data_IF_085505004383
#
_entry.id   IF_085505004383
#
_cell.length_a   1.000
_cell.length_b   1.000
_cell.length_c   1.000
_cell.angle_alpha   90.00
_cell.angle_beta   90.00
_cell.angle_gamma   90.00
#
_symmetry.space_group_name_H-M   'P 1'
#
loop_
_entity.id
_entity.type
_entity.pdbx_description
1 polymer ?
#
# COMPACT_ATOMS: atom_id res chain seq x y z
N UNK A 1 69.53 -0.89 -7.32
CA UNK A 1 69.11 -0.02 -6.49
C UNK A 1 68.38 0.70 -7.95
N UNK A 2 67.38 1.66 -7.52
CA UNK A 2 66.30 2.35 -6.52
C UNK A 2 64.73 1.71 -6.49
N UNK A 3 64.47 2.42 -5.34
CA UNK A 3 63.38 1.39 -4.33
C UNK A 3 62.25 2.47 -5.33
N UNK A 4 60.15 1.64 -5.53
CA UNK A 4 59.78 1.91 -5.50
C UNK A 4 58.56 2.48 -4.23
N UNK A 5 58.39 2.96 -3.75
CA UNK A 5 57.43 3.45 -2.60
C UNK A 5 55.90 3.26 -3.01
N UNK A 6 55.52 2.66 -2.35
CA UNK A 6 53.84 2.45 -2.05
C UNK A 6 53.54 3.73 -0.47
N UNK A 7 52.88 4.42 -1.76
CA UNK A 7 52.32 5.46 0.04
C UNK A 7 50.85 6.26 -1.00
N UNK A 8 50.68 6.25 -2.30
CA UNK A 8 49.91 6.85 -3.00
C UNK A 8 48.14 6.21 -2.90
N UNK A 9 48.03 4.66 -2.74
CA UNK A 9 46.67 4.10 -2.90
C UNK A 9 46.35 4.04 -1.27
N UNK A 10 46.78 4.02 -0.32
CA UNK A 10 45.67 4.27 0.98
C UNK A 10 44.65 5.74 1.39
N UNK A 11 45.21 6.62 0.63
CA UNK A 11 44.85 8.26 1.07
C UNK A 11 43.66 8.17 0.01
N UNK A 12 43.60 7.63 -0.97
CA UNK A 12 42.21 7.66 -1.87
C UNK A 12 41.01 6.79 -1.40
N UNK A 13 41.39 5.53 -0.50
CA UNK A 13 40.62 5.06 0.09
C UNK A 13 39.77 5.58 1.59
N UNK A 14 40.47 5.92 2.21
CA UNK A 14 40.02 6.95 3.10
C UNK A 14 39.10 8.34 2.89
N UNK A 15 39.42 9.17 1.93
CA UNK A 15 38.66 9.90 1.40
C UNK A 15 37.50 9.28 0.79
N UNK A 16 36.90 8.30 -0.06
CA UNK A 16 36.06 7.79 -0.29
C UNK A 16 35.00 7.41 0.96
N UNK A 17 35.76 6.64 1.60
CA UNK A 17 35.12 5.63 3.05
C UNK A 17 34.64 7.22 4.19
N UNK A 18 35.40 7.98 3.92
CA UNK A 18 34.87 9.74 4.73
C UNK A 18 33.69 10.02 4.22
N UNK A 19 33.50 10.29 2.18
CA UNK A 19 32.41 10.57 1.54
C UNK A 19 31.42 10.18 2.17
N UNK A 20 31.15 8.96 1.62
CA UNK A 20 30.35 7.55 2.22
C UNK A 20 29.84 7.78 3.75
N UNK A 21 30.72 7.37 4.35
CA UNK A 21 30.49 7.66 5.68
C UNK A 21 29.46 9.23 6.64
N UNK A 22 30.10 10.38 5.51
CA UNK A 22 29.63 11.54 5.60
C UNK A 22 28.47 11.86 4.93
N UNK A 23 27.84 11.52 4.08
CA UNK A 23 26.59 11.06 3.50
C UNK A 23 25.37 10.40 4.40
N UNK A 24 26.07 9.06 4.94
CA UNK A 24 25.21 8.40 5.65
C UNK A 24 24.93 8.84 7.08
N UNK A 25 25.77 9.99 7.80
CA UNK A 25 25.75 10.19 8.63
C UNK A 25 24.72 11.61 8.78
N UNK A 26 25.21 12.74 7.38
CA UNK A 26 24.35 13.41 6.96
C UNK A 26 22.65 13.29 6.40
N UNK A 27 22.30 12.12 5.61
CA UNK A 27 20.94 11.37 5.98
C UNK A 27 20.19 10.56 7.16
N UNK A 28 20.95 10.36 8.15
CA UNK A 28 20.52 9.91 9.29
C UNK A 28 20.79 11.50 10.67
N UNK A 29 21.26 12.50 10.15
CA UNK A 29 21.20 13.78 10.94
C UNK A 29 19.91 14.57 10.20
N UNK A 30 19.82 14.85 8.79
CA UNK A 30 19.00 15.90 8.42
C UNK A 30 17.28 14.68 8.39
N UNK A 31 17.25 13.63 8.31
CA UNK A 31 16.23 12.27 8.66
C UNK A 31 15.24 12.91 9.73
N UNK A 32 16.02 13.07 10.12
CA UNK A 32 15.41 12.92 11.83
C UNK A 32 14.10 14.64 11.86
N UNK A 33 13.21 14.04 12.29
CA UNK A 33 11.79 15.10 12.35
C UNK A 33 12.37 15.91 12.80
N UNK A 34 12.99 15.85 13.75
CA UNK A 34 13.11 16.84 15.23
C UNK A 34 14.12 18.00 14.29
N UNK A 35 14.73 17.87 13.89
CA UNK A 35 15.75 18.81 13.45
C UNK A 35 14.94 20.05 13.08
N UNK A 36 14.19 19.64 11.90
CA UNK A 36 13.76 20.48 11.40
C UNK A 36 12.95 21.31 12.32
N UNK A 37 12.37 20.80 13.22
CA UNK A 37 11.53 21.63 14.16
C UNK A 37 12.08 22.53 15.48
N UNK A 38 13.51 21.91 15.32
CA UNK A 38 14.25 23.03 16.49
C UNK A 38 15.21 24.29 15.75
N UNK A 39 15.40 24.24 14.51
CA UNK A 39 15.99 24.79 13.54
C UNK A 39 15.62 26.42 13.60
N UNK A 40 14.28 26.45 13.45
CA UNK A 40 13.52 27.99 13.59
C UNK A 40 13.73 28.42 14.82
N UNK A 41 13.62 27.63 16.13
CA UNK A 41 13.92 27.89 17.53
C UNK A 41 15.32 28.47 18.10
N UNK A 42 16.28 28.01 17.14
CA UNK A 42 17.80 27.89 17.51
C UNK A 42 18.17 29.09 16.76
N UNK A 43 17.55 29.48 15.63
CA UNK A 43 18.03 30.74 14.62
C UNK A 43 17.42 32.09 15.69
N UNK A 44 15.87 31.93 16.51
CA UNK A 44 15.56 32.79 17.26
C UNK A 44 16.14 33.00 18.55
N UNK A 45 16.89 31.56 19.03
CA UNK A 45 18.19 32.11 20.27
C UNK A 45 19.18 32.56 19.88
N UNK A 46 20.01 31.98 18.58
CA UNK A 46 20.81 33.00 18.03
C UNK A 46 20.73 34.60 18.31
N UNK A 47 20.02 35.41 17.36
CA UNK A 47 19.38 36.77 17.54
C UNK A 47 19.58 37.00 18.51
N UNK A 48 18.70 36.22 20.03
CA UNK A 48 18.57 36.88 20.99
C UNK A 48 19.84 36.42 21.67
N UNK A 49 20.44 36.11 21.73
CA UNK A 49 21.70 35.80 22.50
C UNK A 49 23.05 36.83 21.72
N UNK A 50 22.93 37.22 20.54
CA UNK A 50 23.51 38.18 19.82
C UNK A 50 23.34 39.44 20.76
N UNK A 51 21.88 39.93 20.19
CA UNK A 51 21.35 41.01 20.86
C UNK A 51 21.55 41.29 22.92
N UNK A 52 21.17 40.41 23.54
CA UNK A 52 21.83 40.26 24.17
C UNK A 52 23.55 40.92 24.73
N UNK A 53 23.99 40.06 24.40
CA UNK A 53 25.53 39.92 24.21
C UNK A 53 25.92 41.56 23.73
N UNK A 54 25.55 42.18 23.05
CA UNK A 54 25.25 43.43 22.60
C UNK A 54 24.96 44.41 23.01
N UNK A 55 23.90 44.19 23.82
CA UNK A 55 23.29 44.96 24.63
C UNK A 55 24.09 45.19 26.00
N UNK A 56 24.71 44.08 26.32
CA UNK A 56 25.68 44.10 27.44
C UNK A 56 26.76 44.80 27.12
N UNK A 57 27.47 44.77 25.83
CA UNK A 57 28.80 45.50 25.38
C UNK A 57 28.63 47.05 25.16
N UNK A 58 27.41 47.43 25.03
CA UNK A 58 27.11 49.04 24.68
C UNK A 58 27.34 49.05 22.92
N UNK A 59 27.36 48.06 22.36
CA UNK A 59 26.73 48.41 20.99
C UNK A 59 25.75 48.14 20.89
N UNK A 60 25.47 48.99 19.55
CA UNK A 60 24.75 49.11 18.51
C UNK A 60 23.87 48.17 17.25
N UNK A 61 24.35 46.86 17.67
CA UNK A 61 23.82 46.17 15.71
C UNK A 61 22.62 45.52 15.95
N UNK A 62 22.22 46.41 14.73
CA UNK A 62 20.68 45.76 14.60
C UNK A 62 20.80 44.62 13.84
N UNK A 63 20.65 43.28 14.63
CA UNK A 63 20.60 41.64 13.87
C UNK A 63 18.86 41.63 13.76
N UNK A 64 17.84 42.31 14.19
CA UNK A 64 16.77 41.84 13.99
C UNK A 64 16.14 41.23 12.37
N UNK A 65 16.52 41.90 11.79
CA UNK A 65 16.33 41.46 10.11
C UNK A 65 16.30 39.68 10.07
N UNK A 66 17.39 39.27 11.16
CA UNK A 66 17.82 37.67 11.14
C UNK A 66 16.47 37.23 11.03
N UNK A 67 15.56 37.44 12.12
CA UNK A 67 14.03 36.71 12.62
C UNK A 67 13.47 36.41 11.29
N UNK A 68 13.55 36.86 10.07
CA UNK A 68 12.79 37.19 9.02
C UNK A 68 12.60 35.53 8.66
N UNK A 69 13.74 34.71 8.52
CA UNK A 69 13.56 33.62 7.72
C UNK A 69 12.98 32.56 9.11
N UNK A 70 12.73 32.71 10.20
CA UNK A 70 12.19 31.95 11.52
C UNK A 70 10.74 31.37 11.14
N UNK A 71 10.27 32.19 10.50
CA UNK A 71 8.63 31.65 10.31
C UNK A 71 8.64 30.94 8.72
N UNK A 72 9.30 30.97 7.86
CA UNK A 72 9.62 30.49 6.71
C UNK A 72 10.58 28.97 6.92
N UNK A 73 11.20 29.09 7.68
CA UNK A 73 11.98 27.56 7.92
C UNK A 73 10.66 26.71 9.03
N UNK A 74 10.10 27.81 9.58
CA UNK A 74 8.94 26.81 10.58
C UNK A 74 7.78 26.36 9.46
N UNK A 75 7.32 26.65 8.39
CA UNK A 75 6.61 26.40 7.68
C UNK A 75 6.76 25.49 6.81
N UNK A 76 8.48 25.15 6.36
CA UNK A 76 8.78 24.17 5.73
C UNK A 76 7.89 22.31 6.00
N UNK A 77 8.29 22.03 7.70
CA UNK A 77 7.72 21.27 8.13
C UNK A 77 6.83 21.12 8.86
N UNK A 78 6.80 22.63 9.84
CA UNK A 78 5.69 22.32 11.17
C UNK A 78 4.26 22.32 10.60
N UNK A 79 3.28 22.22 11.25
CA UNK A 79 2.30 22.59 11.45
C UNK A 79 1.44 23.92 11.63
N UNK A 80 0.27 24.86 11.40
CA UNK A 80 0.18 26.02 11.11
C UNK A 80 0.33 27.14 12.58
N UNK A 81 0.05 25.92 13.71
CA UNK A 81 0.36 26.47 15.28
C UNK A 81 1.91 26.69 15.50
N UNK A 82 2.95 26.09 15.16
CA UNK A 82 4.19 25.79 14.91
C UNK A 82 4.53 27.01 14.39
N UNK A 83 4.11 27.74 13.22
CA UNK A 83 4.83 28.47 12.47
C UNK A 83 4.26 30.08 13.20
N UNK A 84 2.74 29.91 13.90
CA UNK A 84 2.59 31.18 14.51
C UNK A 84 3.40 31.32 16.07
N UNK A 85 3.94 30.13 16.51
CA UNK A 85 4.41 30.41 17.73
C UNK A 85 5.60 30.91 17.29
N UNK A 86 6.53 29.90 16.60
CA UNK A 86 7.75 31.24 16.12
C UNK A 86 7.52 32.30 15.81
N UNK A 87 6.30 32.84 14.70
CA UNK A 87 6.36 33.83 14.40
C UNK A 87 6.05 35.27 15.52
N UNK A 88 5.26 34.74 16.53
CA UNK A 88 4.74 35.44 17.72
C UNK A 88 6.05 35.73 18.33
N UNK A 89 6.44 34.97 18.88
CA UNK A 89 8.21 35.06 19.21
C UNK A 89 9.04 36.03 18.50
N UNK A 90 8.91 36.03 17.11
CA UNK A 90 10.09 36.78 16.23
C UNK A 90 9.30 38.03 16.41
N UNK A 91 7.98 38.16 16.43
CA UNK A 91 7.67 39.41 16.66
C UNK A 91 7.72 40.07 17.94
N UNK A 92 7.50 39.62 19.20
CA UNK A 92 7.83 39.53 20.42
C UNK A 92 9.48 40.01 20.79
N UNK A 93 10.29 39.80 20.13
CA UNK A 93 12.12 40.05 20.28
C UNK A 93 11.75 40.99 18.96
N UNK A 94 11.24 41.38 18.21
CA UNK A 94 11.44 42.44 16.78
C UNK A 94 10.93 43.60 17.77
N UNK A 95 9.78 43.32 18.44
CA UNK A 95 9.47 44.65 19.05
C UNK A 95 10.27 45.11 20.28
N UNK A 96 10.14 44.35 21.15
CA UNK A 96 11.08 44.58 22.36
C UNK A 96 12.57 45.40 21.50
N UNK A 97 13.08 44.94 20.82
CA UNK A 97 14.75 45.25 20.38
C UNK A 97 14.32 46.95 19.42
N UNK A 98 13.19 47.23 19.16
CA UNK A 98 12.33 48.65 18.16
C UNK A 98 11.65 49.52 19.59
N UNK A 99 12.21 49.09 21.07
CA UNK A 99 11.66 49.68 21.80
C UNK A 99 12.63 50.67 22.41
N UNK A 100 14.20 50.25 21.93
CA UNK A 100 15.34 51.07 22.53
C UNK A 100 15.43 52.77 21.94
N UNK A 101 15.80 54.02 22.75
CA UNK A 101 15.44 54.56 22.13
C UNK A 101 16.44 55.53 21.19
N UNK A 102 17.20 55.03 20.94
CA UNK A 102 18.22 54.72 20.39
C UNK A 102 17.88 54.62 18.46
N UNK A 103 16.86 53.02 18.96
CA UNK A 103 16.70 52.54 17.01
C UNK A 103 15.16 53.45 16.89
N UNK A 104 14.26 54.05 17.67
CA UNK A 104 13.06 54.62 17.71
C UNK A 104 13.27 55.19 16.88
N UNK A 105 13.14 55.18 15.45
CA UNK A 105 13.31 56.38 13.94
C UNK A 105 13.89 55.70 13.02
N UNK A 106 14.29 54.76 13.12
CA UNK A 106 15.00 54.52 11.46
C UNK A 106 13.94 53.60 10.71
N UNK A 107 14.10 53.98 9.27
CA UNK A 107 13.16 52.89 8.45
C UNK A 107 13.50 51.53 8.38
N UNK A 108 14.87 51.06 8.60
CA UNK A 108 15.45 49.96 8.93
C UNK A 108 14.46 49.23 9.80
N UNK A 109 13.96 49.52 11.27
CA UNK A 109 13.48 49.11 11.90
C UNK A 109 11.80 48.48 11.63
N UNK A 110 10.88 49.67 10.70
CA UNK A 110 10.12 49.22 10.28
C UNK A 110 9.85 48.10 9.10
N UNK A 111 10.96 48.59 8.27
CA UNK A 111 10.80 47.57 7.22
C UNK A 111 11.36 46.04 7.48
N UNK A 112 11.95 45.59 8.90
CA UNK A 112 12.58 44.69 8.98
C UNK A 112 11.23 43.89 10.11
N UNK A 113 10.09 44.51 10.52
CA UNK A 113 8.83 44.13 10.98
C UNK A 113 8.02 43.92 9.70
N UNK A 114 7.36 44.76 8.76
CA UNK A 114 7.24 44.37 7.77
C UNK A 114 7.25 43.75 6.94
N UNK A 115 8.76 43.04 6.54
CA UNK A 115 9.37 42.14 6.23
C UNK A 115 8.63 40.54 7.16
N UNK A 116 9.15 40.68 8.50
CA UNK A 116 8.85 39.54 9.71
C UNK A 116 7.29 39.20 9.13
N UNK A 117 6.38 40.06 9.02
CA UNK A 117 4.71 40.27 8.86
C UNK A 117 4.41 39.53 7.42
N UNK A 118 5.33 39.99 6.61
CA UNK A 118 4.76 39.11 5.29
C UNK A 118 5.45 37.82 5.10
N UNK A 119 6.61 37.60 5.64
CA UNK A 119 6.89 36.23 6.11
C UNK A 119 6.10 35.49 6.31
N UNK A 120 5.59 36.17 7.59
CA UNK A 120 5.18 34.95 8.81
C UNK A 120 3.40 34.90 7.50
N UNK A 121 3.41 35.86 7.39
CA UNK A 121 1.34 35.63 6.31
C UNK A 121 2.10 34.35 5.80
N UNK A 122 2.79 34.84 4.81
CA UNK A 122 2.93 33.51 3.73
C UNK A 122 3.60 32.32 4.33
N UNK A 123 4.64 31.79 5.05
CA UNK A 123 4.55 30.86 5.71
C UNK A 123 3.17 30.36 6.93
N UNK A 124 2.01 30.59 6.81
CA UNK A 124 1.29 30.12 7.29
C UNK A 124 0.26 29.46 6.51
N UNK A 125 0.06 30.95 4.97
CA UNK A 125 -0.67 29.90 3.96
C UNK A 125 -0.06 29.04 3.58
N UNK A 126 1.23 29.00 3.52
CA UNK A 126 1.92 27.70 2.91
C UNK A 126 2.10 26.75 3.45
N UNK A 127 1.79 26.84 4.52
CA UNK A 127 1.42 26.14 5.62
C UNK A 127 0.21 24.93 6.12
N UNK A 128 -0.78 26.21 6.09
CA UNK A 128 -2.04 25.75 5.90
C UNK A 128 -2.35 25.13 4.57
N UNK A 129 -2.23 25.74 3.10
CA UNK A 129 -1.93 25.13 1.95
C UNK A 129 -1.85 23.74 1.65
N UNK A 130 -0.44 23.52 2.36
CA UNK A 130 0.30 22.21 2.52
C UNK A 130 -1.25 20.85 3.43
N UNK A 131 -1.19 21.70 4.52
CA UNK A 131 -1.92 20.83 5.44
C UNK A 131 -3.40 20.23 4.40
N UNK A 132 -3.96 21.24 3.66
CA UNK A 132 -5.20 21.33 3.00
C UNK A 132 -4.69 19.73 1.69
N UNK A 133 -3.26 19.95 1.03
CA UNK A 133 -3.11 19.07 0.19
C UNK A 133 -2.96 17.61 0.61
N UNK A 134 -2.09 17.36 1.75
CA UNK A 134 -1.74 16.33 3.03
C UNK A 134 -3.10 15.52 3.16
N UNK A 135 -4.12 16.49 3.33
CA UNK A 135 -5.44 16.11 3.79
C UNK A 135 -6.35 15.48 2.52
N UNK A 136 -6.09 15.99 1.54
CA UNK A 136 -6.79 15.41 0.36
C UNK A 136 -6.35 14.42 -0.47
N UNK A 137 -4.80 14.38 -0.35
CA UNK A 137 -4.38 13.00 -0.70
C UNK A 137 -4.76 11.45 0.15
N UNK A 138 -4.66 12.14 1.45
CA UNK A 138 -5.38 10.94 2.34
C UNK A 138 -6.59 10.67 2.08
N UNK A 139 -7.70 11.17 2.21
CA UNK A 139 -8.81 11.42 1.80
C UNK A 139 -9.11 10.70 0.10
N UNK A 140 -8.27 10.71 -0.64
CA UNK A 140 -8.47 10.24 -1.56
C UNK A 140 -7.96 8.36 -1.70
N UNK A 141 -6.75 8.54 -1.15
CA UNK A 141 -6.42 7.30 -0.82
C UNK A 141 -7.71 6.33 0.30
N UNK A 142 -8.17 6.85 1.01
CA UNK A 142 -9.23 6.60 1.92
C UNK A 142 -10.36 5.61 0.93
N UNK A 143 -10.78 6.35 0.40
CA UNK A 143 -11.71 6.11 -0.98
C UNK A 143 -11.14 5.01 -1.87
N UNK A 144 -9.95 5.12 -2.59
CA UNK A 144 -9.60 4.33 -3.35
C UNK A 144 -9.34 3.11 -3.21
N UNK A 145 -8.81 2.95 -1.45
CA UNK A 145 -8.81 1.52 -0.61
C UNK A 145 -9.94 1.06 -0.75
N UNK A 146 -10.66 1.48 -0.23
CA UNK A 146 -12.18 1.28 0.03
C UNK A 146 -12.80 0.93 -1.63
N UNK A 147 -12.61 1.01 -2.75
CA UNK A 147 -12.85 1.08 -3.89
C UNK A 147 -12.24 -0.74 -4.19
N UNK A 148 -10.93 -0.60 -3.66
CA UNK A 148 -10.00 -1.67 -4.53
C UNK A 148 -10.88 -2.87 -3.41
N UNK A 149 -10.80 -2.80 -2.29
CA UNK A 149 -11.42 -3.65 -1.52
C UNK A 149 -12.84 -4.50 -1.83
N UNK A 150 -13.24 -3.17 -2.66
CA UNK A 150 -14.94 -3.41 -2.76
C UNK A 150 -15.08 -4.39 -3.82
N UNK A 151 -13.89 -4.37 -4.52
CA UNK A 151 -13.39 -5.15 -5.99
C UNK A 151 -13.10 -6.44 -5.49
N UNK A 152 -12.17 -6.96 -4.46
CA UNK A 152 -11.87 -7.70 -3.94
C UNK A 152 -13.36 -8.71 -3.79
N UNK A 153 -13.91 -9.86 -4.14
CA UNK A 153 -14.85 -10.59 -3.45
C UNK A 153 -14.17 -11.50 -2.42
N UNK A 154 -14.97 -11.75 -1.09
CA UNK A 154 -14.94 -12.92 0.01
C UNK A 154 -14.62 -13.89 -0.81
N UNK A 155 -13.38 -14.47 -0.38
CA UNK A 155 -12.92 -16.36 -1.06
C UNK A 155 -13.65 -16.73 -0.25
N UNK A 156 -14.82 -17.94 -0.67
CA UNK A 156 -15.52 -18.76 0.03
C UNK A 156 -14.31 -19.38 1.08
N UNK A 157 -14.48 -20.21 1.99
CA UNK A 157 -14.14 -21.03 3.11
C UNK A 157 -13.76 -22.44 2.04
N UNK A 158 -15.04 -22.76 1.77
CA UNK A 158 -14.80 -23.94 1.02
C UNK A 158 -15.39 -24.23 -0.26
N UNK A 159 -14.96 -24.75 -1.41
CA UNK A 159 -15.29 -25.18 -2.63
C UNK A 159 -15.21 -26.58 -3.28
N UNK A 160 -16.02 -27.32 -2.85
CA UNK A 160 -16.08 -28.49 -3.44
C UNK A 160 -15.38 -29.37 -2.67
N UNK A 161 -14.31 -30.01 -2.98
CA UNK A 161 -12.94 -30.58 -2.26
C UNK A 161 -11.82 -29.53 -2.09
N UNK A 162 -12.38 -28.39 -1.58
CA UNK A 162 -11.25 -27.48 -1.23
C UNK A 162 -11.45 -26.77 -0.03
N UNK A 163 -10.47 -26.32 1.05
CA UNK A 163 -10.73 -25.35 1.64
C UNK A 163 -9.56 -24.32 1.28
N UNK A 164 -10.01 -22.82 1.01
CA UNK A 164 -9.62 -22.01 0.71
C UNK A 164 -9.61 -20.92 1.87
N UNK A 165 -8.10 -19.67 1.80
CA UNK A 165 -8.40 -18.98 2.48
C UNK A 165 -7.24 -18.14 1.80
N UNK A 166 -8.03 -16.26 2.11
CA UNK A 166 -7.61 -15.30 1.63
C UNK A 166 -6.89 -14.30 2.47
N UNK A 167 -6.02 -13.20 2.18
CA UNK A 167 -5.33 -12.72 2.80
C UNK A 167 -5.04 -10.85 1.92
N UNK A 168 -5.30 -9.53 2.23
CA UNK A 168 -4.97 -8.68 1.29
C UNK A 168 -4.31 -7.64 2.67
N UNK A 169 -2.68 -7.16 2.55
CA UNK A 169 -2.19 -6.44 3.40
C UNK A 169 -1.79 -5.39 2.35
N UNK A 170 -2.16 -3.94 2.83
CA UNK A 170 -1.75 -2.99 1.57
C UNK A 170 -0.83 -2.24 2.49
N UNK A 171 0.39 -2.18 1.81
CA UNK A 171 2.10 -0.98 2.38
C UNK A 171 1.42 0.28 2.69
N UNK A 172 2.46 0.27 3.94
CA UNK A 172 2.48 1.63 4.84
C UNK A 172 2.80 2.63 3.86
N UNK A 173 3.30 2.26 2.82
CA UNK A 173 4.12 3.33 2.15
C UNK A 173 2.96 4.80 1.61
N UNK A 174 3.59 6.22 1.65
CA UNK A 174 3.06 7.44 1.45
C UNK A 174 2.13 7.42 -0.39
N UNK A 175 2.64 6.31 -0.68
CA UNK A 175 2.47 6.50 -2.07
C UNK A 175 1.10 5.82 -2.98
N UNK A 176 0.13 6.27 -3.23
CA UNK A 176 -1.08 5.34 -3.97
C UNK A 176 -0.95 4.00 -3.47
N UNK A 177 -2.21 3.36 -3.98
CA UNK A 177 -3.07 2.08 -3.63
C UNK A 177 -2.27 1.38 -4.68
N UNK A 178 -2.11 0.05 -4.63
CA UNK A 178 -1.23 -0.86 -5.37
C UNK A 178 -2.18 -1.73 -6.26
N UNK A 179 -1.96 -2.03 -6.82
CA UNK A 179 -2.24 -2.89 -8.39
C UNK A 179 -2.50 -4.78 -8.04
N UNK A 180 -2.61 -5.00 -6.68
CA UNK A 180 -2.75 -6.29 -6.39
C UNK A 180 -3.98 -6.80 -6.58
N UNK A 181 -4.41 -8.15 -7.48
CA UNK A 181 -6.10 -8.35 -7.05
C UNK A 181 -6.24 -10.43 -7.27
N UNK A 182 -6.96 -10.54 -6.58
CA UNK A 182 -7.57 -11.92 -6.50
C UNK A 182 -8.81 -11.81 -6.36
N UNK A 183 -9.55 -13.32 -7.09
CA UNK A 183 -10.57 -13.78 -7.39
C UNK A 183 -11.00 -15.12 -7.12
N UNK A 184 -11.93 -15.95 -6.59
CA UNK A 184 -12.01 -17.24 -6.67
C UNK A 184 -13.45 -17.53 -7.20
N UNK A 185 -13.54 -18.13 -8.53
CA UNK A 185 -15.21 -18.48 -8.85
C UNK A 185 -15.48 -20.10 -8.93
N UNK A 186 -16.10 -20.19 -7.98
CA UNK A 186 -16.51 -22.06 -7.87
C UNK A 186 -17.68 -22.05 -8.60
N UNK A 187 -17.31 -23.22 -9.91
CA UNK A 187 -18.40 -23.80 -10.79
C UNK A 187 -19.00 -25.47 -9.65
N UNK A 188 -19.89 -25.77 -10.47
CA UNK A 188 -20.14 -26.76 -10.25
C UNK A 188 -19.07 -28.23 -10.15
N UNK A 189 -18.64 -28.06 -11.21
CA UNK A 189 -17.33 -29.53 -11.55
C UNK A 189 -15.66 -29.09 -11.21
N UNK A 190 -15.84 -27.87 -11.06
CA UNK A 190 -14.62 -26.85 -11.37
C UNK A 190 -14.52 -25.70 -10.41
N UNK A 191 -13.14 -25.29 -9.17
CA UNK A 191 -12.72 -24.01 -9.02
C UNK A 191 -11.54 -23.18 -9.69
N UNK A 192 -12.05 -22.01 -10.20
CA UNK A 192 -10.99 -21.13 -10.94
C UNK A 192 -10.77 -20.39 -10.06
N UNK A 193 -8.90 -19.79 -9.79
CA UNK A 193 -8.72 -18.59 -9.48
C UNK A 193 -8.09 -17.81 -10.35
N UNK A 194 -7.82 -16.52 -10.26
CA UNK A 194 -6.64 -15.70 -10.38
C UNK A 194 -6.16 -15.04 -9.09
N UNK A 195 -4.83 -14.62 -9.15
CA UNK A 195 -4.26 -13.97 -8.70
C UNK A 195 -3.45 -13.00 -9.31
N UNK A 196 -2.17 -12.08 -9.10
CA UNK A 196 -1.98 -10.86 -9.67
C UNK A 196 -1.73 -9.73 -8.85
N UNK A 197 -0.52 -9.01 -9.74
CA UNK A 197 -0.54 -7.47 -9.44
C UNK A 197 -0.24 -6.83 -11.28
N UNK A 198 -1.02 -5.52 -10.50
CA UNK A 198 -1.15 -4.77 -11.90
C UNK A 198 0.14 -3.68 -11.92
N UNK A 199 1.31 -3.09 -12.59
CA UNK A 199 1.78 -2.56 -12.61
C UNK A 199 1.33 -0.96 -13.32
N UNK A 200 1.67 -0.35 -11.86
CA UNK A 200 1.33 1.00 -11.64
C UNK A 200 0.96 1.26 -10.46
N UNK A 201 0.58 2.29 -9.84
CA UNK A 201 -0.58 2.40 -9.00
C UNK A 201 -1.24 3.50 -8.59
N UNK A 202 -2.42 3.65 -7.61
CA UNK A 202 -3.23 4.59 -8.01
C UNK A 202 -4.79 4.03 -8.73
N UNK A 203 -5.35 4.98 -8.87
CA UNK A 203 -6.48 4.86 -9.86
C UNK A 203 -6.48 4.34 -11.00
N UNK A 204 -5.24 4.39 -12.12
CA UNK A 204 -5.41 3.76 -13.14
C UNK A 204 -5.40 2.23 -12.58
N UNK A 205 -4.21 1.78 -12.13
CA UNK A 205 -3.85 0.25 -11.35
C UNK A 205 -5.47 -0.22 -10.69
N UNK A 206 -5.88 0.47 -10.51
CA UNK A 206 -7.25 0.23 -10.01
C UNK A 206 -8.39 -0.54 -10.76
N UNK A 207 -8.36 0.11 -12.12
CA UNK A 207 -9.48 0.30 -12.95
C UNK A 207 -8.65 -0.56 -14.03
N UNK A 208 -7.73 -0.99 -13.97
CA UNK A 208 -7.12 -2.12 -15.14
C UNK A 208 -7.61 -3.61 -14.15
N UNK A 209 -7.69 -3.39 -12.18
CA UNK A 209 -7.97 -4.48 -11.99
C UNK A 209 -9.38 -5.44 -12.10
N UNK A 210 -10.10 -3.73 -11.61
CA UNK A 210 -11.33 -4.13 -12.44
C UNK A 210 -11.78 -4.75 -13.16
N UNK A 211 -11.09 -4.13 -14.66
CA UNK A 211 -11.34 -4.78 -16.19
C UNK A 211 -10.88 -6.06 -15.64
N UNK A 212 -9.84 -6.48 -15.38
CA UNK A 212 -9.25 -7.86 -15.26
C UNK A 212 -10.14 -9.05 -14.43
N UNK A 213 -10.32 -8.68 -13.33
CA UNK A 213 -11.30 -9.19 -12.64
C UNK A 213 -13.01 -9.58 -13.14
N UNK A 214 -13.55 -8.31 -13.60
CA UNK A 214 -14.38 -8.24 -14.29
C UNK A 214 -15.00 -9.48 -15.54
N UNK A 215 -13.37 -9.35 -16.40
CA UNK A 215 -13.28 -10.46 -17.42
C UNK A 215 -13.02 -11.86 -17.16
N UNK A 216 -12.02 -11.94 -15.69
CA UNK A 216 -12.06 -13.50 -15.23
C UNK A 216 -13.10 -13.96 -14.76
N UNK A 217 -14.07 -12.84 -14.31
CA UNK A 217 -15.35 -13.51 -13.46
C UNK A 217 -16.33 -13.89 -14.87
N UNK A 218 -16.39 -13.36 -15.91
CA UNK A 218 -17.05 -14.02 -17.37
C UNK A 218 -16.92 -15.03 -17.42
N UNK A 219 -15.33 -14.76 -18.21
CA UNK A 219 -14.87 -15.91 -18.79
C UNK A 219 -14.38 -17.51 -17.52
N UNK A 220 -14.42 -17.08 -16.98
CA UNK A 220 -14.61 -18.39 -15.43
C UNK A 220 -15.91 -19.27 -15.82
N UNK A 221 -16.88 -18.15 -15.71
CA UNK A 221 -18.35 -19.38 -15.93
C UNK A 221 -18.16 -19.96 -17.61
N UNK A 222 -18.10 -19.05 -18.79
CA UNK A 222 -18.31 -19.70 -19.87
C UNK A 222 -17.59 -20.36 -20.69
N UNK A 223 -15.88 -20.51 -20.75
CA UNK A 223 -15.17 -21.15 -21.36
C UNK A 223 -14.75 -22.19 -20.26
N UNK A 224 -14.37 -23.12 -21.54
CA UNK A 224 -13.72 -24.41 -21.24
C UNK A 224 -12.57 -24.75 -20.67
N UNK A 225 -11.65 -23.72 -21.78
CA UNK A 225 -10.00 -23.90 -21.05
C UNK A 225 -9.75 -22.75 -20.57
N UNK A 226 -8.56 -22.86 -19.56
CA UNK A 226 -7.91 -21.93 -18.56
C UNK A 226 -7.47 -20.63 -19.70
N UNK A 227 -6.58 -21.16 -20.91
CA UNK A 227 -5.95 -20.74 -21.36
C UNK A 227 -6.47 -19.65 -22.51
N UNK A 228 -8.03 -20.01 -22.94
CA UNK A 228 -8.78 -18.85 -23.28
C UNK A 228 -9.26 -17.85 -22.19
N UNK A 229 -9.64 -18.47 -20.57
CA UNK A 229 -9.87 -16.87 -19.86
C UNK A 229 -8.84 -16.50 -19.57
N UNK A 230 -7.29 -16.47 -19.89
CA UNK A 230 -6.06 -16.02 -20.00
C UNK A 230 -5.97 -14.79 -20.97
N UNK A 231 -6.47 -15.36 -21.95
CA UNK A 231 -6.82 -14.67 -23.76
C UNK A 231 -7.78 -13.60 -23.45
N UNK A 232 -8.89 -14.05 -22.43
CA UNK A 232 -10.24 -12.60 -22.06
C UNK A 232 -9.52 -11.68 -21.04
N UNK A 233 -8.54 -11.86 -20.23
CA UNK A 233 -8.53 -11.14 -19.64
C UNK A 233 -7.33 -10.48 -20.47
N UNK A 234 -6.31 -10.61 -20.74
CA UNK A 234 -5.49 -10.54 -21.91
C UNK A 234 -6.18 -9.20 -22.71
N UNK A 235 -6.89 -9.29 -23.36
CA UNK A 235 -8.37 -8.39 -23.94
C UNK A 235 -8.69 -7.27 -23.31
N UNK A 236 -8.78 -7.50 -22.29
CA UNK A 236 -9.42 -6.52 -21.02
C UNK A 236 -8.25 -5.59 -20.62
N UNK A 237 -6.95 -6.34 -20.25
CA UNK A 237 -5.94 -5.43 -20.40
C UNK A 237 -5.82 -4.32 -21.60
N UNK A 238 -5.32 -4.73 -22.36
CA UNK A 238 -5.36 -4.47 -23.60
C UNK A 238 -6.19 -3.26 -24.39
N UNK A 239 -7.56 -3.72 -23.71
CA UNK A 239 -8.51 -2.18 -24.31
C UNK A 239 -8.62 -1.22 -23.22
N UNK A 240 -7.85 -1.21 -21.53
CA UNK A 240 -7.58 -0.76 -20.89
C UNK A 240 -5.91 0.21 -21.38
N UNK A 241 -5.21 -0.34 -21.65
CA UNK A 241 -4.27 0.23 -22.41
C UNK A 241 -4.83 1.48 -23.48
N UNK A 242 -5.59 0.80 -24.49
CA UNK A 242 -6.13 1.85 -25.50
C UNK A 242 -7.16 3.21 -25.05
N UNK A 243 -7.42 2.98 -24.10
CA UNK A 243 -8.30 3.67 -23.47
C UNK A 243 -7.35 5.04 -22.78
N UNK A 244 -6.60 4.15 -22.06
CA UNK A 244 -5.62 5.37 -21.30
C UNK A 244 -4.68 5.85 -22.58
N UNK A 245 -4.20 5.11 -23.72
CA UNK A 245 -3.56 6.27 -25.12
C UNK A 245 -4.49 7.19 -25.33
N UNK A 246 -5.73 7.04 -25.26
CA UNK A 246 -6.91 8.08 -25.61
C UNK A 246 -7.16 9.60 -24.95
N UNK A 247 -6.71 8.88 -23.70
CA UNK A 247 -6.29 10.30 -22.84
C UNK A 247 -5.88 12.00 -23.19
N UNK A 248 -6.15 12.98 -22.73
CA UNK A 248 -5.83 13.86 -23.50
C UNK A 248 -4.29 14.35 -22.16
N UNK A 249 -3.70 13.47 -21.37
CA UNK A 249 -2.70 13.64 -21.00
C UNK A 249 -1.07 13.76 -21.61
N UNK A 250 -0.72 14.43 -20.77
CA UNK A 250 0.74 14.49 -21.20
C UNK A 250 1.91 12.93 -21.09
N UNK A 251 1.60 12.20 -20.63
CA UNK A 251 1.93 10.97 -19.93
C UNK A 251 0.82 9.72 -20.75
N UNK A 252 -0.01 10.06 -21.52
CA UNK A 252 -1.08 8.95 -21.55
C UNK A 252 -0.71 8.02 -22.81
N UNK A 253 0.41 8.37 -23.54
CA UNK A 253 1.29 7.20 -24.17
C UNK A 253 1.92 6.19 -23.63
N UNK A 254 2.85 6.83 -22.56
CA UNK A 254 3.72 6.64 -21.88
C UNK A 254 3.10 5.39 -20.84
N UNK A 255 1.89 5.92 -20.37
CA UNK A 255 1.42 4.80 -19.00
C UNK A 255 0.49 3.83 -19.77
N UNK A 256 0.17 4.02 -21.57
CA UNK A 256 -0.67 2.90 -22.21
C UNK A 256 0.34 2.12 -22.09
N UNK A 257 1.42 2.55 -22.46
CA UNK A 257 3.07 1.47 -23.15
C UNK A 257 3.52 0.27 -21.51
N UNK A 258 3.25 1.23 -20.72
CA UNK A 258 3.67 0.12 -19.49
C UNK A 258 2.88 -0.28 -18.70
N UNK A 259 1.54 -0.28 -19.11
CA UNK A 259 0.27 -1.28 -18.70
C UNK A 259 0.29 -2.65 -19.12
N UNK A 260 0.43 -3.20 -17.75
CA UNK A 260 0.89 -4.73 -17.90
C UNK A 260 0.30 -5.42 -16.38
N UNK A 261 -0.21 -6.52 -16.34
CA UNK A 261 -0.56 -7.31 -15.16
C UNK A 261 0.06 -8.83 -15.23
N UNK A 262 1.03 -8.99 -13.94
CA UNK A 262 1.37 -10.12 -13.68
C UNK A 262 0.82 -11.27 -13.39
N UNK A 263 -0.05 -12.12 -13.81
CA UNK A 263 -0.85 -12.90 -13.00
C UNK A 263 -0.78 -14.86 -12.87
N UNK A 264 -1.21 -14.89 -11.78
CA UNK A 264 -1.20 -16.95 -12.09
C UNK A 264 -3.00 -16.94 -11.99
N UNK A 265 -3.26 -17.52 -13.10
CA UNK A 265 -4.37 -18.67 -13.09
C UNK A 265 -4.25 -19.96 -13.16
N UNK A 266 -5.46 -20.41 -11.80
CA UNK A 266 -5.27 -21.65 -11.35
C UNK A 266 -6.75 -22.62 -11.39
N UNK A 267 -6.93 -23.42 -11.94
CA UNK A 267 -8.08 -24.05 -12.15
C UNK A 267 -7.77 -25.51 -11.09
N UNK A 268 -8.64 -25.73 -10.54
CA UNK A 268 -8.72 -27.24 -9.83
C UNK A 268 -9.95 -28.00 -10.05
N UNK A 269 -9.70 -29.21 -10.79
CA UNK A 269 -11.11 -30.16 -10.87
C UNK A 269 -10.33 -31.35 -11.02
N UNK A 270 -11.39 -32.54 -10.40
CA UNK A 270 -11.31 -33.82 -10.12
C UNK A 270 -10.00 -33.89 -9.33
N UNK A 271 -9.02 -33.12 -8.78
CA UNK A 271 -7.74 -33.19 -7.49
C UNK A 271 -6.67 -32.82 -9.10
N UNK A 272 -7.28 -32.57 -10.12
CA UNK A 272 -6.22 -32.27 -10.95
C UNK A 272 -5.86 -30.20 -10.65
N UNK A 273 -4.47 -29.94 -10.65
CA UNK A 273 -4.04 -29.03 -10.38
C UNK A 273 -4.17 -28.70 -12.15
N UNK A 274 -4.41 -26.93 -12.65
CA UNK A 274 -3.79 -26.43 -14.01
C UNK A 274 -3.59 -25.28 -13.44
N UNK A 275 -2.34 -24.79 -14.26
CA UNK A 275 -1.61 -23.47 -13.82
C UNK A 275 -1.36 -22.48 -15.12
N UNK A 276 -2.02 -21.35 -15.79
CA UNK A 276 -0.82 -20.86 -16.60
C UNK A 276 -0.40 -19.32 -15.54
N UNK A 277 0.70 -19.19 -15.99
CA UNK A 277 1.67 -18.08 -14.92
C UNK A 277 2.09 -17.23 -15.96
N UNK A 278 1.48 -16.16 -15.88
CA UNK A 278 1.48 -15.19 -16.78
C UNK A 278 2.47 -13.89 -16.36
N UNK A 279 4.01 -14.51 -15.77
CA UNK A 279 4.77 -13.61 -15.27
C UNK A 279 4.45 -13.40 -14.11
N UNK A 280 4.09 -13.68 -13.01
CA UNK A 280 3.64 -14.09 -11.56
C UNK A 280 4.67 -14.96 -10.69
N UNK A 281 4.80 -14.52 -9.55
CA UNK A 281 6.02 -15.42 -8.56
C UNK A 281 5.63 -16.47 -8.56
N UNK A 282 5.94 -17.76 -8.83
CA UNK A 282 5.93 -19.07 -9.16
C UNK A 282 4.65 -19.20 -7.71
N UNK A 283 3.60 -20.17 -7.92
CA UNK A 283 2.71 -20.79 -6.92
C UNK A 283 3.75 -21.90 -5.92
N UNK A 284 3.68 -21.89 -4.63
CA UNK A 284 4.20 -22.75 -3.60
C UNK A 284 2.91 -23.77 -3.72
N UNK A 285 3.49 -24.63 -3.94
CA UNK A 285 3.15 -26.33 -3.44
C UNK A 285 3.76 -27.08 -1.84
N UNK A 286 3.15 -27.14 -1.28
CA UNK A 286 3.14 -27.62 0.41
C UNK A 286 2.66 -28.95 0.40
N UNK A 287 3.48 -29.98 -0.04
CA UNK A 287 3.25 -31.49 0.38
C UNK A 287 4.20 -31.96 1.41
N UNK A 288 3.41 -33.10 1.69
CA UNK A 288 3.98 -34.07 2.58
C UNK A 288 5.72 -34.16 2.54
N UNK A 289 6.62 -34.17 1.47
CA UNK A 289 7.87 -34.12 1.08
C UNK A 289 8.73 -32.72 1.28
N UNK A 290 7.90 -31.84 1.33
CA UNK A 290 8.27 -30.56 1.31
C UNK A 290 7.39 -29.47 0.70
N UNK A 291 8.21 -28.06 0.79
CA UNK A 291 7.63 -26.90 0.10
C UNK A 291 8.23 -26.57 -1.28
N UNK A 292 8.04 -26.14 -2.33
CA UNK A 292 8.71 -26.29 -3.43
C UNK A 292 7.96 -25.22 -4.56
N UNK A 293 8.78 -24.33 -4.67
CA UNK A 293 7.72 -23.81 -6.19
C UNK A 293 7.28 -24.79 -7.37
N UNK A 294 5.85 -24.70 -7.73
CA UNK A 294 5.40 -25.57 -8.79
C UNK A 294 6.42 -25.12 -10.05
N UNK A 295 6.70 -26.13 -10.55
CA UNK A 295 7.54 -25.86 -12.10
C UNK A 295 6.18 -25.87 -13.22
N UNK A 296 6.02 -24.68 -13.33
CA UNK A 296 5.52 -23.68 -14.40
C UNK A 296 6.24 -23.54 -15.17
N UNK A 297 6.00 -23.49 -17.06
CA UNK A 297 6.40 -22.53 -18.03
C UNK A 297 5.94 -21.23 -17.61
N UNK A 298 6.77 -19.95 -17.37
CA UNK A 298 5.58 -18.41 -17.33
C UNK A 298 6.03 -18.29 -18.83
N UNK A 299 4.72 -17.30 -18.55
CA UNK A 299 4.71 -16.73 -19.90
C UNK A 299 4.39 -15.29 -19.69
N UNK A 300 4.67 -14.16 -20.72
CA UNK A 300 4.56 -12.80 -20.60
C UNK A 300 3.46 -12.41 -20.06
N UNK A 301 3.49 -11.58 -19.10
CA UNK A 301 2.68 -10.50 -18.59
C UNK A 301 1.07 -10.11 -19.24
N UNK A 302 -0.32 -10.14 -18.68
CA UNK A 302 -1.18 -9.79 -19.90
C UNK A 302 -0.84 -8.34 -20.45
N UNK A 303 -1.39 -8.26 -21.18
CA UNK A 303 -1.12 -6.43 -21.79
C UNK A 303 -0.22 -6.22 -22.52
N UNK A 304 1.38 -7.35 -22.30
CA UNK A 304 2.16 -7.23 -22.97
C UNK A 304 2.65 -7.95 -24.66
N UNK A 305 1.73 -8.38 -24.62
CA UNK A 305 1.33 -9.83 -26.13
C UNK A 305 -0.07 -8.89 -26.77
N UNK A 306 0.87 -7.88 -27.57
CA UNK A 306 -0.36 -7.51 -28.73
C UNK A 306 -0.24 -8.18 -29.45
N UNK A 307 -1.26 -9.77 -29.81
CA UNK A 307 -1.53 -10.27 -31.15
C UNK A 307 -1.48 -11.60 -30.54
N UNK A 308 -1.94 -11.97 -29.11
CA UNK A 308 -2.22 -13.60 -29.11
C UNK A 308 -3.69 -13.85 -29.22
N UNK A 309 -4.29 -13.14 -30.60
CA UNK A 309 -5.70 -13.25 -30.77
C UNK A 309 -5.61 -14.76 -32.10
N UNK A 310 -5.58 -15.81 -31.87
CA UNK A 310 -5.61 -17.07 -32.83
C UNK A 310 -4.57 -17.66 -32.62
N UNK A 311 -4.32 -18.99 -32.15
CA UNK A 311 -3.13 -19.71 -32.72
C UNK A 311 -2.54 -20.04 -30.92
N UNK A 312 -2.68 -20.43 -30.04
CA UNK A 312 -2.88 -21.26 -29.02
C UNK A 312 -3.41 -22.23 -29.40
N UNK A 313 -2.76 -23.47 -29.47
CA UNK A 313 -3.00 -24.87 -28.71
C UNK A 313 -3.78 -24.43 -27.50
N UNK A 314 -5.32 -24.97 -27.08
CA UNK A 314 -5.73 -24.92 -25.87
C UNK A 314 -4.40 -25.24 -24.43
N UNK A 315 -3.59 -26.35 -24.73
CA UNK A 315 -2.86 -26.64 -23.98
C UNK A 315 -1.06 -25.61 -23.76
N UNK A 316 -1.12 -24.72 -24.54
CA UNK A 316 0.03 -23.59 -24.33
C UNK A 316 0.41 -22.98 -22.86
N UNK A 317 1.30 -22.63 -22.75
CA UNK A 317 1.72 -22.50 -21.46
C UNK A 317 0.95 -23.16 -19.98
N UNK A 318 0.05 -24.03 -20.38
CA UNK A 318 -0.87 -25.24 -19.34
C UNK A 318 -0.30 -26.01 -18.87
N UNK A 319 0.80 -25.97 -17.55
CA UNK A 319 1.19 -26.66 -16.57
C UNK A 319 0.00 -27.43 -15.88
N UNK A 320 -0.23 -29.08 -15.92
CA UNK A 320 -0.77 -29.61 -15.55
C UNK A 320 -0.27 -30.30 -14.26
N UNK A 321 -0.75 -30.21 -12.91
CA UNK A 321 -0.32 -31.15 -12.00
C UNK A 321 -1.42 -31.95 -11.59
N UNK A 322 -1.12 -33.45 -11.89
CA UNK A 322 -1.62 -34.68 -11.52
C UNK A 322 -1.34 -35.02 -10.13
N UNK A 323 -0.75 -34.87 -9.61
CA UNK A 323 -0.46 -35.38 -7.77
C UNK A 323 -0.60 -34.18 -6.81
N UNK A 324 -1.61 -34.26 -6.75
CA UNK A 324 -2.21 -33.44 -6.04
C UNK A 324 -3.26 -34.25 -4.82
N UNK A 325 -2.58 -34.58 -3.76
CA UNK A 325 -3.00 -35.43 -2.84
C UNK A 325 -3.88 -34.50 -1.47
N UNK A 326 -4.99 -35.31 -1.02
CA UNK A 326 -5.46 -34.57 0.02
C UNK A 326 -4.80 -34.37 1.45
N UNK A 327 -4.89 -33.38 2.04
CA UNK A 327 -3.82 -32.06 2.74
C UNK A 327 -2.63 -31.15 2.27
N UNK A 328 -2.53 -31.77 0.66
CA UNK A 328 -1.51 -30.66 0.33
C UNK A 328 -2.04 -29.62 -0.12
N UNK A 329 -0.96 -28.43 0.03
CA UNK A 329 -1.48 -26.57 -0.05
C UNK A 329 -0.96 -26.37 -1.32
N UNK A 330 -1.18 -25.28 -1.76
CA UNK A 330 -0.74 -24.75 -3.05
C UNK A 330 -1.03 -22.91 -2.14
N UNK A 331 0.12 -22.09 -2.11
CA UNK A 331 0.25 -20.90 -1.67
C UNK A 331 0.71 -20.81 -3.65
N UNK A 332 -0.37 -18.82 -3.01
CA UNK A 332 -0.55 -18.19 -4.67
C UNK A 332 -0.08 -16.88 -3.58
N UNK A 333 0.60 -16.18 -4.15
CA UNK A 333 1.65 -14.58 -3.52
C UNK A 333 1.65 -13.48 -4.20
N UNK A 334 1.39 -12.13 -4.13
CA UNK A 334 2.14 -11.67 -5.00
C UNK A 334 3.56 -10.72 -4.34
N UNK A 335 4.17 -10.38 -5.13
CA UNK A 335 6.08 -9.56 -4.76
C UNK A 335 6.32 -9.00 -3.81
N UNK A 336 5.29 -8.37 -2.76
CA UNK A 336 4.93 -7.87 -1.79
C UNK A 336 5.52 -8.25 -0.75
N UNK A 337 5.30 -10.15 -0.87
CA UNK A 337 5.87 -10.83 -0.21
C UNK A 337 7.35 -12.03 -0.48
N UNK A 338 7.65 -11.78 -1.66
CA UNK A 338 8.81 -12.28 -1.94
C UNK A 338 9.78 -11.21 -1.90
N UNK A 339 9.59 -9.81 -2.48
CA UNK A 339 10.48 -8.92 -1.80
C UNK A 339 10.84 -7.74 -0.86
N UNK A 340 9.30 -8.46 0.33
CA UNK A 340 9.56 -8.10 1.74
C UNK A 340 11.07 -8.17 1.98
N UNK A 341 11.63 -7.15 2.81
CA UNK A 341 13.03 -7.59 3.57
C UNK A 341 13.43 -7.18 4.85
N UNK A 342 14.11 -7.69 5.12
CA UNK A 342 14.44 -7.14 6.97
C UNK A 342 14.91 -5.74 6.89
N UNK A 343 15.54 -4.94 8.24
CA UNK A 343 16.40 -4.03 8.36
C UNK A 343 17.70 -3.92 7.55
N UNK A 344 17.90 -5.14 7.23
CA UNK A 344 19.71 -5.63 6.92
C UNK A 344 19.64 -5.63 5.14
N UNK A 345 18.50 -5.85 4.43
CA UNK A 345 18.09 -5.67 3.29
C UNK A 345 17.94 -7.41 2.75
N UNK A 346 17.89 -8.29 3.90
CA UNK A 346 17.64 -9.61 3.54
C UNK A 346 16.28 -10.28 3.38
N UNK A 347 16.15 -11.11 1.75
CA UNK A 347 14.47 -11.26 1.43
C UNK A 347 13.68 -11.94 2.67
N UNK A 348 12.38 -12.33 2.46
CA UNK A 348 12.06 -13.28 3.51
C UNK A 348 12.25 -14.84 2.98
N UNK A 349 12.30 -15.50 4.02
CA UNK A 349 12.49 -16.87 3.87
C UNK A 349 11.07 -17.54 3.28
N UNK A 350 10.60 -17.20 2.34
CA UNK A 350 8.89 -17.83 1.90
C UNK A 350 8.59 -19.54 2.64
N UNK A 351 10.05 -19.97 1.81
CA UNK A 351 9.29 -21.32 1.83
C UNK A 351 9.72 -22.09 2.86
N UNK A 352 10.55 -21.58 3.52
CA UNK A 352 10.88 -22.31 5.16
C UNK A 352 10.12 -21.93 5.83
N UNK A 353 9.46 -20.63 6.17
CA UNK A 353 8.37 -20.08 6.83
C UNK A 353 6.73 -21.20 6.35
N UNK A 354 6.93 -21.31 5.45
CA UNK A 354 5.58 -22.24 5.01
C UNK A 354 5.68 -23.84 5.31
N UNK A 355 7.02 -24.41 5.56
CA UNK A 355 7.09 -25.54 5.90
C UNK A 355 6.82 -25.33 7.98
N UNK A 356 7.67 -24.55 8.74
CA UNK A 356 7.18 -23.83 9.83
C UNK A 356 5.32 -23.75 9.97
N UNK A 357 4.99 -23.31 9.21
CA UNK A 357 3.30 -23.14 9.58
C UNK A 357 2.89 -24.65 8.62
N UNK A 358 3.70 -25.16 8.36
CA UNK A 358 2.42 -26.65 8.08
C UNK A 358 1.40 -27.50 8.87
N UNK A 359 1.71 -27.36 9.95
CA UNK A 359 0.87 -27.54 11.00
C UNK A 359 -0.99 -26.53 11.60
N UNK A 360 -0.29 -25.32 10.89
CA UNK A 360 -1.28 -23.99 10.93
C UNK A 360 -2.91 -24.75 10.32
N UNK A 361 -3.74 -24.49 10.62
CA UNK A 361 -4.71 -24.59 9.75
C UNK A 361 -5.19 -23.67 8.67
N UNK A 362 -5.42 -24.27 7.43
CA UNK A 362 -5.49 -23.12 5.89
C UNK A 362 -6.39 -22.36 6.33
N UNK A 363 -7.19 -21.98 7.16
CA UNK A 363 -8.15 -20.49 7.30
C UNK A 363 -7.22 -19.75 8.11
N UNK A 364 -6.23 -19.85 8.56
CA UNK A 364 -5.49 -19.22 9.60
C UNK A 364 -3.68 -18.93 8.72
N UNK A 365 -3.56 -20.13 7.95
CA UNK A 365 -2.36 -19.98 7.03
C UNK A 365 -1.94 -18.52 6.49
N UNK A 366 -2.37 -17.76 5.45
CA UNK A 366 -2.39 -16.36 5.34
C UNK A 366 -2.21 -15.09 5.82
N UNK A 367 -2.88 -15.45 7.32
CA UNK A 367 -2.68 -14.62 8.84
C UNK A 367 -1.57 -14.33 8.93
N UNK A 368 -0.87 -16.00 9.63
CA UNK A 368 0.33 -15.83 10.36
C UNK A 368 1.25 -15.86 9.19
N UNK A 369 1.37 -16.15 7.91
CA UNK A 369 2.77 -15.77 7.11
C UNK A 369 2.83 -14.13 6.84
N UNK A 370 1.14 -13.47 6.69
CA UNK A 370 1.28 -11.86 6.83
C UNK A 370 1.83 -11.23 8.26
N UNK A 371 2.15 -12.38 9.44
CA UNK A 371 2.55 -11.79 10.52
C UNK A 371 3.91 -12.19 11.06
N UNK A 372 4.46 -13.26 10.08
CA UNK A 372 5.47 -13.10 9.47
C UNK A 372 6.41 -12.39 9.20
N UNK A 373 6.27 -12.26 7.92
CA UNK A 373 6.39 -10.67 7.06
C UNK A 373 6.43 -10.11 7.91
N UNK A 374 5.24 -9.44 8.55
CA UNK A 374 5.33 -8.24 9.37
C UNK A 374 6.54 -8.14 10.10
N UNK A 375 6.89 -9.13 11.14
CA UNK A 375 7.86 -9.53 12.00
C UNK A 375 9.32 -9.19 11.10
N UNK A 376 9.21 -10.22 10.27
CA UNK A 376 10.53 -9.78 9.51
C UNK A 376 11.01 -8.60 9.17
N UNK A 377 10.34 -7.76 8.46
CA UNK A 377 10.45 -6.36 7.60
C UNK A 377 10.19 -5.50 9.09
N UNK A 378 9.87 -5.85 10.35
CA UNK A 378 9.48 -4.33 11.12
C UNK A 378 8.39 -3.84 11.46
N UNK A 379 7.42 -4.39 10.73
CA UNK A 379 5.90 -3.55 10.17
C UNK A 379 5.78 -3.05 9.32
N UNK A 380 7.01 -2.87 8.37
CA UNK A 380 7.03 -1.79 7.33
C UNK A 380 6.83 -2.65 5.93
N UNK A 381 6.03 -2.92 5.02
CA UNK A 381 5.62 -3.21 3.70
C UNK A 381 5.94 -2.31 3.09
N UNK A 382 7.19 -2.04 1.86
CA UNK A 382 7.14 -1.55 0.82
C UNK A 382 6.18 -1.71 -0.66
N UNK A 383 5.30 -3.22 -0.68
CA UNK A 383 4.97 -2.85 -1.66
C UNK A 383 3.55 -3.81 -1.15
N UNK A 384 2.29 -3.78 -1.60
CA UNK A 384 0.72 -4.83 -1.57
C UNK A 384 1.34 -6.16 -1.61
N UNK A 385 0.48 -6.93 -0.55
CA UNK A 385 0.28 -7.98 -0.02
C UNK A 385 -0.57 -9.05 -0.32
N UNK A 386 -0.80 -9.65 -0.99
CA UNK A 386 -2.13 -10.47 -1.33
C UNK A 386 -1.52 -11.83 -1.11
N UNK A 387 -2.17 -12.78 -0.29
CA UNK A 387 -1.63 -14.52 -0.17
C UNK A 387 -3.20 -14.74 0.05
N UNK A 388 -3.45 -16.07 -1.36
CA UNK A 388 -4.47 -17.16 -1.28
C UNK A 388 -3.49 -18.16 -1.27
N UNK A 389 -4.56 -19.00 0.14
CA UNK A 389 -4.03 -20.46 0.24
C UNK A 389 -4.86 -21.28 -0.13
N UNK A 390 -4.96 -22.60 -0.81
CA UNK A 390 -6.13 -23.41 -1.08
C UNK A 390 -5.54 -25.04 -0.72
N UNK A 391 -5.77 -25.24 -0.03
CA UNK A 391 -5.64 -26.92 0.74
C UNK A 391 -6.92 -27.88 -0.38
N UNK A 392 -6.27 -28.94 -0.94
CA UNK A 392 -7.20 -29.90 -1.41
C UNK A 392 -7.80 -30.69 -0.27
N UNK A 393 -8.69 -31.10 -0.08
CA UNK A 393 -9.54 -31.56 1.25
C UNK A 393 -9.95 -33.10 0.62
N UNK A 394 -9.72 -33.81 -0.48
CA UNK A 394 -10.42 -34.83 -1.10
C UNK A 394 -11.59 -34.38 -2.42
N UNK A 395 -12.30 -35.41 -2.39
CA UNK A 395 -13.79 -34.95 -2.81
C UNK A 395 -14.66 -35.79 -1.50
N UNK A 396 -15.19 -34.52 -1.31
CA UNK A 396 -16.46 -34.44 -0.30
C UNK A 396 -17.64 -34.57 -1.28
N UNK A 397 -18.65 -35.34 -1.06
CA UNK A 397 -19.63 -35.37 -1.91
C UNK A 397 -20.41 -34.07 -1.64
N UNK A 398 -21.02 -34.02 -2.41
CA UNK A 398 -21.67 -32.50 -2.65
C UNK A 398 -22.65 -31.76 -1.70
N UNK A 399 -22.19 -30.69 -0.84
CA UNK A 399 -22.65 -30.58 0.43
C UNK A 399 -23.52 -30.02 -0.25
N UNK A 400 -25.65 -30.53 -0.38
CA UNK A 400 -26.18 -29.69 -0.47
C UNK A 400 -26.39 -28.58 0.82
N UNK A 401 -26.91 -27.24 0.12
CA UNK A 401 -27.58 -25.98 0.36
C UNK A 401 -26.80 -25.70 2.21
N UNK A 402 -25.64 -25.31 2.53
CA UNK A 402 -25.47 -24.72 3.89
C UNK A 402 -25.33 -23.15 3.46
N UNK A 403 -26.28 -22.79 3.84
CA UNK A 403 -26.32 -20.79 3.82
C UNK A 403 -25.27 -20.25 4.18
N UNK A 404 -24.35 -19.75 3.24
CA UNK A 404 -22.85 -18.96 3.44
C UNK A 404 -22.93 -17.85 4.16
N UNK A 405 -22.82 -17.89 5.32
CA UNK A 405 -22.91 -16.83 5.91
C UNK A 405 -21.19 -15.86 5.45
N UNK A 406 -21.92 -14.72 5.16
CA UNK A 406 -21.06 -13.56 4.70
C UNK A 406 -19.88 -12.98 6.30
N UNK A 407 -18.96 -13.35 6.31
CA UNK A 407 -18.04 -12.69 6.71
C UNK A 407 -17.17 -12.16 6.05
N UNK A 408 -16.94 -10.82 6.28
CA UNK A 408 -15.68 -9.74 6.01
C UNK A 408 -14.25 -10.54 6.33
N UNK A 409 -13.67 -9.93 4.45
CA UNK A 409 -12.56 -10.39 4.79
C UNK A 409 -12.09 -9.93 5.92
N UNK A 410 -11.09 -10.18 6.87
CA UNK A 410 -10.11 -9.52 8.07
C UNK A 410 -9.49 -7.93 7.82
N UNK A 411 -9.79 -7.28 7.57
CA UNK A 411 -8.55 -6.22 6.82
C UNK A 411 -7.70 -5.78 8.60
N UNK A 412 -6.55 -5.85 7.93
CA UNK A 412 -5.83 -5.57 9.20
C UNK A 412 -5.27 -4.11 9.22
N UNK A 413 -5.69 -3.58 10.36
CA UNK A 413 -5.43 -1.61 10.06
C UNK A 413 -3.63 -1.85 10.90
N UNK A 414 -3.24 -0.88 10.41
CA UNK A 414 -1.63 -0.93 11.04
C UNK A 414 -1.71 0.05 12.42
N UNK A 415 -1.53 -0.69 13.40
CA UNK A 415 -0.94 -0.81 14.62
C UNK A 415 -1.50 0.32 15.85
N UNK A 416 -2.57 0.77 16.03
CA UNK A 416 -2.11 1.73 17.32
C UNK A 416 -1.84 0.94 18.43
N UNK A 417 -0.86 1.97 18.76
CA UNK A 417 -0.27 2.03 20.08
C UNK A 417 -1.15 2.29 21.12
N UNK A 418 -1.43 1.02 21.70
CA UNK A 418 -1.87 0.62 23.63
C UNK A 418 -0.74 1.68 24.30
N UNK A 419 -1.69 2.58 24.61
CA UNK A 419 -1.24 3.43 25.54
C UNK A 419 -1.93 2.93 27.15
N UNK A 420 -1.49 2.02 28.24
CA UNK A 420 -1.95 1.51 28.94
C UNK A 420 -2.09 2.67 30.09
N UNK A 421 -3.04 2.31 30.87
CA UNK A 421 -3.34 3.07 32.27
C UNK A 421 -4.25 2.11 32.92
N UNK A 422 -4.06 2.02 34.44
CA UNK A 422 -4.05 0.88 35.34
C UNK A 422 -5.31 0.60 35.72
N UNK A 423 -5.38 -0.73 36.09
CA UNK A 423 -6.30 -1.39 37.47
C UNK A 423 -6.90 -0.73 37.98
N UNK A 424 -8.54 -1.16 38.37
CA UNK A 424 -8.88 -0.58 40.08
C UNK A 424 -10.31 -1.55 39.96
N UNK A 425 -10.71 -2.59 41.06
CA UNK A 425 -12.07 -3.35 40.68
C UNK A 425 -12.78 -3.39 41.65
N UNK A 426 -13.88 -3.54 41.15
CA UNK A 426 -14.83 -4.39 42.54
C UNK A 426 -16.31 -4.06 41.77
N UNK A 427 -16.73 -4.91 41.91
CA UNK A 427 -18.92 -4.90 42.76
C UNK A 427 -20.31 -5.52 41.97
N UNK A 428 -20.55 -7.05 41.98
CA UNK A 428 -21.66 -7.61 42.17
C UNK A 428 -22.63 -7.06 41.60
N UNK A 429 -23.02 -8.09 40.91
CA UNK A 429 -24.67 -8.50 41.28
C UNK A 429 -25.76 -8.13 40.35
N UNK A 430 -26.53 -8.91 40.35
CA UNK A 430 -28.13 -9.18 40.13
C UNK A 430 -28.84 -9.31 38.56
N UNK A 431 -29.13 -10.12 38.02
CA UNK A 431 -30.47 -10.93 37.61
C UNK A 431 -31.18 -10.28 36.65
N UNK A 432 -31.69 -10.93 36.07
CA UNK A 432 -32.75 -10.44 35.32
C UNK A 432 -33.99 -10.55 36.12
N UNK A 433 -35.40 -9.97 35.30
CA UNK A 433 -35.79 -11.36 34.55
C UNK A 433 -36.99 -10.60 33.07
N UNK A 434 -37.29 -11.26 32.29
CA UNK A 434 -37.80 -11.69 31.24
C UNK A 434 -39.02 -10.75 30.85
N UNK A 435 -39.04 -10.47 29.84
CA UNK A 435 -40.28 -9.54 28.95
C UNK A 435 -40.80 -10.41 27.30
N UNK A 436 -41.55 -11.50 27.04
CA UNK A 436 -42.26 -11.90 25.99
C UNK A 436 -43.21 -10.83 25.53
N UNK A 437 -42.90 -10.62 24.42
CA UNK A 437 -44.38 -10.69 23.32
C UNK A 437 -44.36 -11.09 21.88
N UNK A 438 -44.92 -11.94 21.44
CA UNK A 438 -45.31 -12.37 20.30
C UNK A 438 -46.07 -11.38 19.29
N UNK A 439 -45.65 -11.58 18.17
CA UNK A 439 -46.07 -10.51 17.12
C UNK A 439 -47.11 -10.31 16.68
N UNK A 440 -47.91 -9.78 15.50
CA UNK A 440 -47.73 -10.31 13.94
C UNK A 440 -47.72 -9.03 12.90
N UNK A 441 -47.41 -10.14 11.93
CA UNK A 441 -47.81 -9.29 10.33
C UNK A 441 -47.35 -8.09 9.50
N UNK A 442 -46.65 -8.19 8.54
CA UNK A 442 -46.73 -7.48 7.47
C UNK A 442 -45.59 -7.31 6.35
N UNK A 443 -46.31 -8.66 5.50
CA UNK A 443 -45.54 -8.51 3.59
C UNK A 443 -46.19 -7.17 3.66
N UNK A 444 -45.93 -6.36 2.41
CA UNK A 444 -46.18 -5.60 1.25
C UNK A 444 -45.23 -6.21 -0.07
N UNK A 445 -45.58 -7.22 -0.99
CA UNK A 445 -46.16 -7.17 -2.04
C UNK A 445 -45.22 -6.55 -3.17
N UNK A 446 -44.75 -6.69 -4.36
CA UNK A 446 -44.56 -6.89 -5.31
C UNK A 446 -45.09 -5.63 -6.40
N UNK A 447 -44.57 -4.82 -6.97
CA UNK A 447 -45.09 -3.77 -7.99
C UNK A 447 -43.95 -4.21 -8.93
N UNK A 448 -44.32 -5.14 -9.97
CA UNK A 448 -43.94 -5.07 -11.43
C UNK A 448 -45.25 -4.12 -12.00
N UNK A 449 -44.95 -2.96 -13.42
CA UNK A 449 -45.25 -2.68 -14.46
C UNK A 449 -44.39 -2.13 -15.06
N UNK A 450 -44.63 -1.85 -16.21
CA UNK A 450 -44.64 -2.87 -17.47
C UNK A 450 -43.48 -2.85 -18.87
N UNK A 451 -43.71 -3.73 -19.59
CA UNK A 451 -42.78 -3.81 -21.02
C UNK A 451 -43.49 -3.23 -21.78
N UNK A 452 -43.49 -1.60 -22.62
CA UNK A 452 -44.26 -1.70 -23.56
C UNK A 452 -43.56 -1.67 -25.16
N UNK A 453 -43.39 -2.36 -25.79
CA UNK A 453 -42.86 -2.47 -27.47
C UNK A 453 -43.54 -1.42 -28.60
N UNK A 454 -42.99 -1.21 -29.25
CA UNK A 454 -43.48 -0.35 -30.45
C UNK A 454 -42.58 0.76 -30.70
N UNK A 455 -41.69 0.38 -31.81
CA UNK A 455 -41.59 -0.03 -33.64
C UNK A 455 -42.17 1.46 -34.04
N UNK A 456 -41.08 1.99 -35.24
CA UNK A 456 -41.23 2.97 -35.92
C UNK A 456 -40.09 4.01 -35.99
N UNK A 457 -39.01 3.66 -37.15
CA UNK A 457 -39.23 3.70 -38.61
C UNK A 457 -38.61 5.06 -39.18
N UNK A 458 -37.46 4.72 -39.55
CA UNK A 458 -36.56 5.26 -40.74
C UNK A 458 -35.44 5.40 -40.74
#
# INVERSE_FOLDING_TARGET
>A
MRRRTPRAGLARSTARLRERLWERLWERLWGRLWIWLLLPWLLVLAVVVVEVTDGIQGRVTHVGSLLTPAPALAAVRGRPRDVLAVSAAALAIGLATSFEPAAAGSDASATALVSLAVVSAAGLVAAVARRRREGQLVRIRQVAEAAQLALLSPVPRRAGGLRLAARYSAAESDTLIGGDLYEVVVLPDRTRLIIGDVRGKGLPAIRTAAAVLGAFREAAQYESALTTVAGRCSRAVARCAREAAAGDGPDAEAEADELFVTAALVEVQNGRLRVVDLGHPPPLLLTAEGCAPLPVEPLPPLGLVHGFTVGWDDDCGLTVHTRWSPGDRLLLHTDGIDEARDGRGRFFPLAETLEELRGVPTERLPDELLDAVARHTGGRLRDDAAVVAVEFSGAGESVNGETVTREAAGVREPGEKERGGPDGPGGTGKAAPSGSRDGPGGRPVLRTIPDDRRSAGS
#
